data_IF_742614091423
#
_entry.id   IF_742614091423
#
_cell.length_a   1.000
_cell.length_b   1.000
_cell.length_c   1.000
_cell.angle_alpha   90.00
_cell.angle_beta   90.00
_cell.angle_gamma   90.00
#
_symmetry.space_group_name_H-M   'P 1'
#
loop_
_entity.id
_entity.type
_entity.pdbx_description
1 polymer ?
#
# COMPACT_ATOMS: atom_id res chain seq x y z
N UNK A 1 -10.85 20.28 16.50
CA UNK A 1 -11.67 18.81 15.57
C UNK A 1 -10.69 18.41 14.64
N UNK A 2 -10.73 19.16 13.31
CA UNK A 2 -9.91 18.74 12.19
C UNK A 2 -8.07 18.46 12.38
N UNK A 3 -8.11 19.61 13.04
CA UNK A 3 -6.80 19.88 13.66
C UNK A 3 -5.79 19.16 14.72
N UNK A 4 -6.98 18.68 15.58
CA UNK A 4 -6.41 17.38 16.60
C UNK A 4 -6.30 16.04 16.01
N UNK A 5 -7.26 16.03 15.62
CA UNK A 5 -7.69 14.72 14.55
C UNK A 5 -6.22 14.67 13.64
N UNK A 6 -5.35 15.61 12.78
CA UNK A 6 -4.79 15.57 12.22
C UNK A 6 -2.68 15.62 13.22
N UNK A 7 -3.19 15.97 14.16
CA UNK A 7 -1.90 16.47 14.74
C UNK A 7 -2.17 14.85 15.86
N UNK A 8 -3.19 14.26 16.16
CA UNK A 8 -2.54 13.00 16.66
C UNK A 8 -2.45 11.82 15.23
N UNK A 9 -2.50 11.73 14.47
CA UNK A 9 -2.26 11.01 13.00
C UNK A 9 -0.78 11.22 12.86
N UNK A 10 -0.16 12.78 12.50
CA UNK A 10 0.90 12.80 12.49
C UNK A 10 1.84 12.30 13.98
N UNK A 11 1.60 11.90 15.07
CA UNK A 11 1.69 11.68 16.14
C UNK A 11 2.03 10.40 16.63
N UNK A 12 1.35 9.60 15.23
CA UNK A 12 1.53 8.06 15.86
C UNK A 12 2.83 7.63 14.91
N UNK A 13 3.59 7.45 15.88
CA UNK A 13 5.20 6.27 15.08
C UNK A 13 4.46 5.11 14.18
N UNK A 14 5.77 4.53 13.13
CA UNK A 14 5.81 3.03 12.94
C UNK A 14 4.28 2.98 12.10
N UNK A 15 3.47 3.98 11.69
CA UNK A 15 2.40 3.54 10.78
C UNK A 15 2.67 3.14 9.41
N UNK A 16 2.09 1.98 8.63
CA UNK A 16 2.19 1.92 7.18
C UNK A 16 1.63 2.81 6.71
N UNK A 17 0.34 3.12 7.25
CA UNK A 17 -0.94 3.89 6.35
C UNK A 17 -0.83 5.17 6.75
N UNK A 18 -0.22 5.54 7.45
CA UNK A 18 0.57 6.88 7.77
C UNK A 18 1.23 7.35 6.18
N UNK A 19 2.41 6.24 5.90
CA UNK A 19 3.28 6.88 5.04
C UNK A 19 2.93 7.11 3.85
N UNK A 20 1.46 6.52 3.81
CA UNK A 20 1.03 6.59 2.36
C UNK A 20 -0.19 7.55 2.21
N UNK A 21 -1.08 7.89 3.45
CA UNK A 21 -2.01 8.61 3.80
C UNK A 21 -1.44 9.38 4.73
N UNK A 22 -0.86 10.96 4.45
CA UNK A 22 -0.09 11.64 5.69
C UNK A 22 -1.14 12.23 6.10
N UNK A 23 -2.51 12.69 5.26
CA UNK A 23 -3.62 13.63 5.86
C UNK A 23 -4.95 13.02 5.91
N UNK A 24 -5.84 13.26 6.85
CA UNK A 24 -6.71 12.70 7.61
C UNK A 24 -7.89 12.70 6.56
N UNK A 25 -8.21 13.68 5.34
CA UNK A 25 -9.26 13.97 4.55
C UNK A 25 -9.61 12.37 3.74
N UNK A 26 -10.62 12.60 3.19
CA UNK A 26 -10.95 11.04 2.35
C UNK A 26 -10.58 11.01 1.08
N UNK A 27 -10.16 9.69 1.21
CA UNK A 27 -9.19 9.43 -0.29
C UNK A 27 -10.61 8.88 -1.32
N UNK A 28 -10.65 10.07 -2.34
CA UNK A 28 -11.80 9.83 -3.42
C UNK A 28 -11.67 8.34 -4.21
N UNK A 29 -10.31 8.28 -4.34
CA UNK A 29 -10.48 6.48 -4.91
C UNK A 29 -10.50 5.74 -3.92
N UNK A 30 -10.59 5.93 -2.76
CA UNK A 30 -11.38 4.94 -1.75
C UNK A 30 -12.43 4.43 -2.05
N UNK A 31 -14.06 5.27 -2.76
CA UNK A 31 -14.96 4.67 -3.15
C UNK A 31 -15.00 4.08 -4.68
N UNK A 32 -15.37 2.93 -4.39
CA UNK A 32 -15.13 2.32 -5.99
C UNK A 32 -16.70 1.60 -6.38
N UNK A 33 -16.57 1.50 -7.66
CA UNK A 33 -18.05 0.52 -8.12
C UNK A 33 -18.34 -0.36 -7.25
N UNK A 34 -17.23 -1.27 -7.19
CA UNK A 34 -17.72 -2.84 -6.52
C UNK A 34 -17.08 -2.65 -4.84
N UNK A 35 -17.59 -2.83 -4.19
CA UNK A 35 -16.74 -3.34 -3.15
C UNK A 35 -15.63 -4.06 -2.91
N UNK A 36 -15.32 -4.86 -3.59
CA UNK A 36 -14.28 -6.08 -4.29
C UNK A 36 -12.98 -5.17 -4.01
N UNK A 37 -12.92 -4.76 -5.13
CA UNK A 37 -11.39 -3.21 -5.41
C UNK A 37 -11.74 -2.25 -4.10
N UNK A 38 -12.51 -1.94 -3.55
CA UNK A 38 -12.37 -0.98 -2.23
C UNK A 38 -11.54 -2.11 -1.00
N UNK A 39 -12.13 -3.44 -0.94
CA UNK A 39 -11.29 -4.40 -0.34
C UNK A 39 -9.53 -4.65 -0.61
N UNK A 40 -9.78 -4.68 -1.46
CA UNK A 40 -8.25 -4.80 -2.56
C UNK A 40 -7.55 -3.76 -2.02
N UNK A 41 -7.88 -2.90 -2.24
CA UNK A 41 -7.00 -0.96 -1.82
C UNK A 41 -6.62 -1.14 -0.48
N UNK A 42 -8.18 -1.49 0.56
CA UNK A 42 -7.73 -1.21 1.94
C UNK A 42 -6.38 -2.29 2.15
N UNK A 43 -6.63 -3.62 2.04
CA UNK A 43 -5.83 -4.33 2.15
C UNK A 43 -4.02 -4.66 1.69
N UNK A 44 -4.18 -3.76 0.81
CA UNK A 44 -3.00 -3.50 -0.06
C UNK A 44 -2.33 -2.19 0.46
N UNK A 45 -2.87 -1.31 1.00
CA UNK A 45 -2.30 -0.45 1.81
C UNK A 45 -2.10 -0.74 3.05
N UNK A 46 -2.76 -1.39 4.10
CA UNK A 46 -2.14 -1.73 5.07
C UNK A 46 -1.06 -3.07 5.52
N UNK A 47 -0.88 -3.14 3.99
CA UNK A 47 0.13 -4.85 3.77
C UNK A 47 -0.30 -5.91 3.58
N UNK A 48 -1.88 -6.04 4.03
CA UNK A 48 -2.09 -7.34 3.93
C UNK A 48 -2.67 -8.62 2.94
N UNK A 49 -1.60 -8.47 2.14
CA UNK A 49 -1.19 -9.81 1.16
C UNK A 49 -0.54 -10.84 1.80
N UNK A 50 -0.46 -11.81 0.91
CA UNK A 50 0.09 -13.13 1.34
C UNK A 50 1.64 -13.06 1.09
N UNK A 51 2.02 -12.24 0.15
CA UNK A 51 3.54 -11.83 0.50
C UNK A 51 3.98 -11.59 1.51
N UNK A 52 3.40 -10.27 2.09
CA UNK A 52 3.96 -9.64 3.13
C UNK A 52 2.96 -9.59 4.25
N UNK A 53 2.25 -10.50 4.77
CA UNK A 53 1.55 -11.07 5.77
C UNK A 53 1.23 -12.86 6.22
N UNK A 54 1.62 -13.62 5.29
CA UNK A 54 1.54 -14.67 5.91
C UNK A 54 2.36 -15.27 6.73
N UNK A 55 3.65 -14.72 6.98
CA UNK A 55 4.85 -15.33 8.34
C UNK A 55 4.60 -15.17 9.36
N UNK A 56 3.24 -14.15 9.87
CA UNK A 56 2.66 -14.15 11.06
C UNK A 56 1.76 -15.18 11.45
N UNK A 57 0.96 -15.73 10.48
CA UNK A 57 -0.23 -17.36 10.08
C UNK A 57 1.55 -18.54 10.54
N UNK A 58 2.54 -18.35 9.91
CA UNK A 58 3.19 -19.26 9.72
C UNK A 58 4.52 -19.16 11.15
N UNK A 59 4.30 -18.43 11.70
CA UNK A 59 4.73 -17.99 12.85
C UNK A 59 6.57 -18.15 12.32
N UNK A 60 7.16 -17.81 10.94
CA UNK A 60 8.31 -17.35 10.25
C UNK A 60 8.46 -16.63 10.35
N UNK A 61 9.92 -16.48 9.99
CA UNK A 61 10.39 -14.64 9.69
C UNK A 61 9.89 -13.61 9.20
N UNK A 62 9.72 -12.78 9.56
CA UNK A 62 9.25 -11.36 8.62
C UNK A 62 10.23 -11.49 6.92
N UNK A 63 9.48 -10.94 6.33
CA UNK A 63 9.77 -11.48 4.81
C UNK A 63 10.81 -10.32 4.45
N UNK A 64 12.05 -10.44 4.06
CA UNK A 64 13.17 -9.39 3.53
C UNK A 64 12.61 -9.46 1.77
N UNK A 65 12.88 -8.59 1.47
CA UNK A 65 13.59 -8.40 -0.38
C UNK A 65 14.73 -8.84 -0.36
N UNK A 66 15.51 -9.10 -2.12
CA UNK A 66 16.29 -9.79 -2.29
C UNK A 66 17.83 -8.66 -1.77
N UNK A 67 17.60 -7.33 -2.50
CA UNK A 67 17.66 -6.11 -1.98
C UNK A 67 18.41 -5.85 -0.13
N UNK A 68 18.39 -6.50 1.08
CA UNK A 68 18.40 -6.65 2.22
C UNK A 68 16.86 -5.49 2.91
N UNK A 69 16.27 -4.68 2.29
CA UNK A 69 15.14 -4.13 3.03
C UNK A 69 13.93 -5.15 3.56
N UNK A 70 13.11 -4.73 4.69
CA UNK A 70 12.09 -5.49 4.70
C UNK A 70 11.12 -5.15 3.95
N UNK A 71 10.15 -6.52 3.33
CA UNK A 71 9.29 -6.72 2.54
C UNK A 71 7.64 -6.41 3.20
N UNK A 72 7.56 -4.96 2.13
CA UNK A 72 6.43 -4.27 2.03
C UNK A 72 5.84 -3.94 0.70
N UNK A 73 4.40 -3.86 0.87
CA UNK A 73 3.32 -3.68 -0.78
C UNK A 73 4.27 -2.16 -1.09
N UNK A 74 4.54 -1.20 -0.31
CA UNK A 74 5.47 -0.28 -1.23
C UNK A 74 6.84 -0.45 -1.66
N UNK A 75 6.94 -1.12 -0.84
CA UNK A 75 8.76 -1.95 -1.41
C UNK A 75 8.46 -2.84 -2.68
N UNK A 76 8.19 -3.24 -2.21
CA UNK A 76 7.70 -4.01 -4.20
C UNK A 76 7.48 -3.23 -5.42
N UNK A 77 6.44 -2.15 -5.04
CA UNK A 77 6.42 -1.20 -6.04
C UNK A 77 7.36 -0.09 -6.55
N UNK A 78 8.55 -0.14 -5.59
CA UNK A 78 9.90 0.79 -5.80
C UNK A 78 11.10 0.03 -5.93
N UNK A 79 10.81 -1.00 -5.61
CA UNK A 79 12.27 -2.04 -5.36
C UNK A 79 12.29 -2.00 -7.13
N UNK A 80 13.95 -1.93 -7.86
CA UNK A 80 14.22 -2.20 -9.04
C UNK A 80 14.23 -3.52 -9.37
N UNK A 81 14.50 -4.69 -7.97
CA UNK A 81 14.72 -5.88 -8.07
C UNK A 81 13.02 -6.82 -8.73
N UNK A 82 11.74 -5.73 -8.43
CA UNK A 82 10.50 -6.53 -9.21
C UNK A 82 10.48 -5.32 -10.23
N UNK A 83 11.45 -4.50 -11.29
CA UNK A 83 11.46 -4.23 -12.60
C UNK A 83 10.25 -4.83 -13.60
N UNK A 84 10.48 -6.24 -13.32
CA UNK A 84 9.64 -7.14 -14.46
C UNK A 84 8.11 -6.35 -14.47
N UNK A 85 7.54 -6.58 -13.28
CA UNK A 85 6.10 -5.88 -13.00
C UNK A 85 6.00 -4.80 -13.45
N UNK A 86 7.10 -3.94 -13.61
CA UNK A 86 6.59 -2.48 -13.49
C UNK A 86 6.47 -1.81 -14.90
N UNK A 87 7.45 -2.73 -15.68
CA UNK A 87 7.45 -2.93 -17.41
C UNK A 87 6.50 -2.94 -17.60
N UNK A 88 5.51 -3.75 -17.32
CA UNK A 88 4.31 -3.92 -18.13
C UNK A 88 2.99 -3.66 -17.67
N UNK A 89 3.32 -1.82 -17.04
CA UNK A 89 1.87 -0.81 -16.60
C UNK A 89 2.53 0.34 -17.07
N UNK A 90 1.28 0.99 -17.74
CA UNK A 90 1.17 2.30 -18.44
C UNK A 90 1.73 3.19 -17.73
N UNK A 91 1.69 3.12 -16.38
CA UNK A 91 2.05 4.34 -15.26
C UNK A 91 2.72 4.07 -14.18
N UNK A 92 3.11 4.49 -13.12
CA UNK A 92 3.96 3.84 -11.94
C UNK A 92 2.33 3.57 -10.90
N UNK A 93 2.51 2.33 -10.32
CA UNK A 93 1.04 2.06 -9.50
C UNK A 93 1.58 3.10 -8.55
N UNK A 94 0.90 3.23 -7.88
CA UNK A 94 0.92 4.07 -6.55
C UNK A 94 -0.71 4.03 -5.36
N UNK A 95 0.22 3.12 -4.16
CA UNK A 95 -0.94 3.14 -3.24
C UNK A 95 -1.56 4.21 -2.96
N UNK A 96 -1.07 5.44 -2.76
CA UNK A 96 -1.47 7.09 -2.58
C UNK A 96 -2.81 7.23 -3.33
N UNK A 97 -3.79 7.99 -3.56
CA UNK A 97 -5.11 8.92 -4.06
C UNK A 97 -4.86 9.06 -5.31
N UNK A 98 -3.88 8.81 -6.23
CA UNK A 98 -4.14 9.34 -7.77
C UNK A 98 -4.92 7.83 -8.10
N UNK A 99 -6.09 8.90 -9.08
CA UNK A 99 -7.00 7.68 -9.71
C UNK A 99 -5.69 6.64 -10.69
N UNK A 100 -4.96 7.25 -11.10
CA UNK A 100 -4.31 6.16 -12.56
C UNK A 100 -3.45 5.44 -12.00
N UNK A 101 -2.91 6.14 -10.49
CA UNK A 101 -2.09 4.71 -9.86
C UNK A 101 -2.41 3.87 -9.23
N UNK A 102 -4.31 4.37 -8.79
CA UNK A 102 -5.31 3.07 -8.25
C UNK A 102 -5.87 1.97 -9.59
N UNK A 103 -5.80 2.54 -10.54
CA UNK A 103 -6.26 1.85 -12.00
C UNK A 103 -5.14 0.97 -12.47
N UNK A 104 -3.69 1.43 -12.35
CA UNK A 104 -3.04 0.52 -12.06
C UNK A 104 -2.55 -0.42 -11.49
N UNK A 105 -2.56 -0.23 -9.79
CA UNK A 105 -2.65 -1.45 -9.21
C UNK A 105 -4.05 -2.41 -9.43
N UNK A 106 -5.13 -1.95 -9.97
CA UNK A 106 -6.27 -3.12 -10.37
C UNK A 106 -5.63 -3.68 -11.80
N UNK A 107 -5.17 -3.22 -12.63
CA UNK A 107 -4.41 -4.29 -13.99
C UNK A 107 -3.25 -5.03 -13.37
N UNK A 108 -3.11 -4.84 -11.97
CA UNK A 108 -2.13 -5.67 -11.58
C UNK A 108 -2.51 -7.38 -10.79
N UNK A 109 -3.78 -7.17 -10.62
CA UNK A 109 -4.33 -7.90 -10.19
C UNK A 109 -5.85 -9.02 -10.87
#
# INVERSE_FOLDING_TARGET
>A
MKTEWQNSWNNIANNKLKSIKPRIEPWVTSNQDKRILEIVLTRMRIGHTRLTHSFLFTRSDPPSCACGAPLTVLHVLSCPRHDLIRSSLSSPPSLGDSAEGVKCLFQYL
#
